data_IF_185528949711
#
_entry.id   IF_185528949711
#
_cell.length_a   1.000
_cell.length_b   1.000
_cell.length_c   1.000
_cell.angle_alpha   90.00
_cell.angle_beta   90.00
_cell.angle_gamma   90.00
#
_symmetry.space_group_name_H-M   'P 1'
#
loop_
_entity.id
_entity.type
_entity.pdbx_description
1 polymer ?
#
# COMPACT_ATOMS: atom_id res chain seq x y z
N UNK A 1 -33.30 0.44 8.62
CA UNK A 1 -32.11 0.36 8.52
C UNK A 1 -31.14 0.42 6.89
N UNK A 2 -30.29 1.65 6.97
CA UNK A 2 -30.01 2.05 5.45
C UNK A 2 -28.70 0.82 5.57
N UNK A 3 -28.55 -0.37 4.12
CA UNK A 3 -27.40 -0.70 3.62
C UNK A 3 -26.31 -0.37 4.05
N UNK A 4 -26.25 0.96 4.17
CA UNK A 4 -24.59 1.71 4.42
C UNK A 4 -24.26 1.70 6.01
N UNK A 5 -25.48 1.66 6.68
CA UNK A 5 -25.66 1.72 7.93
C UNK A 5 -24.72 0.13 8.66
N UNK A 6 -25.56 -0.81 7.85
CA UNK A 6 -25.17 -2.17 8.25
C UNK A 6 -23.85 -2.64 7.92
N UNK A 7 -23.37 -2.17 7.05
CA UNK A 7 -22.47 -2.52 6.44
C UNK A 7 -21.35 -1.50 7.31
N UNK A 8 -21.42 -0.24 7.54
CA UNK A 8 -21.03 0.36 8.78
C UNK A 8 -20.78 -0.65 10.40
N UNK A 9 -22.17 -1.04 10.48
CA UNK A 9 -21.57 -2.05 11.50
C UNK A 9 -20.89 -3.10 11.76
N UNK A 10 -21.50 -3.83 10.62
CA UNK A 10 -20.39 -5.04 10.07
C UNK A 10 -18.99 -4.98 10.00
N UNK A 11 -18.62 -3.82 9.56
CA UNK A 11 -16.81 -3.26 9.64
C UNK A 11 -16.23 -3.07 10.93
N UNK A 12 -17.20 -2.24 11.42
CA UNK A 12 -16.66 -2.10 12.73
C UNK A 12 -16.52 -3.16 13.64
N UNK A 13 -17.26 -4.59 13.52
CA UNK A 13 -17.47 -5.73 14.45
C UNK A 13 -15.86 -6.67 13.83
N UNK A 14 -15.97 -6.57 12.42
CA UNK A 14 -14.53 -7.44 11.57
C UNK A 14 -13.00 -6.24 12.29
N UNK A 15 -13.56 -4.85 12.22
CA UNK A 15 -11.94 -4.61 13.12
C UNK A 15 -11.78 -4.79 14.55
N UNK A 16 -12.76 -4.87 14.92
CA UNK A 16 -12.67 -5.03 16.19
C UNK A 16 -12.13 -6.28 16.82
N UNK A 17 -12.78 -7.74 15.80
CA UNK A 17 -12.31 -8.78 15.67
C UNK A 17 -10.55 -8.95 15.66
N UNK A 18 -10.34 -8.36 14.70
CA UNK A 18 -8.66 -8.08 14.52
C UNK A 18 -7.72 -7.74 14.93
N UNK A 19 -8.52 -6.62 16.21
CA UNK A 19 -7.70 -6.35 16.88
C UNK A 19 -7.47 -6.95 18.10
N UNK A 20 -8.88 -7.61 18.41
CA UNK A 20 -8.21 -8.68 19.31
C UNK A 20 -7.66 -9.88 19.39
N UNK A 21 -7.28 -10.34 17.55
CA UNK A 21 -6.60 -11.03 17.24
C UNK A 21 -5.21 -10.86 16.75
N UNK A 22 -4.62 -9.43 18.04
CA UNK A 22 -3.27 -8.65 17.81
C UNK A 22 -3.26 -8.19 16.18
N UNK A 23 -3.86 -8.20 14.93
CA UNK A 23 -3.67 -7.02 14.51
C UNK A 23 -3.53 -5.68 14.55
N UNK A 24 -2.91 -5.09 14.28
CA UNK A 24 -2.22 -3.60 14.60
C UNK A 24 -3.06 -2.91 13.41
N UNK A 25 -3.99 -1.58 13.32
CA UNK A 25 -4.68 -0.83 12.09
C UNK A 25 -4.09 0.54 12.29
N UNK A 26 -3.38 1.21 11.14
CA UNK A 26 -2.50 1.73 11.59
C UNK A 26 -3.64 2.75 10.22
N UNK A 27 -4.53 4.49 10.48
CA UNK A 27 -5.10 5.19 9.70
C UNK A 27 -4.39 6.18 9.78
N UNK A 28 -3.72 6.75 9.02
CA UNK A 28 -2.59 7.89 9.38
C UNK A 28 -2.16 7.95 10.69
N UNK A 29 -1.83 6.81 11.06
CA UNK A 29 -1.56 6.71 12.33
C UNK A 29 0.05 6.05 12.08
N UNK A 30 1.13 6.40 13.12
CA UNK A 30 2.40 5.16 13.22
C UNK A 30 2.67 4.25 14.41
N UNK A 31 3.35 3.63 14.34
CA UNK A 31 3.70 2.80 15.25
C UNK A 31 4.80 2.31 14.96
N UNK A 32 5.88 2.21 16.58
CA UNK A 32 7.10 2.12 16.19
C UNK A 32 7.68 0.35 17.20
N UNK A 33 7.74 -0.19 16.19
CA UNK A 33 8.88 -1.82 16.73
C UNK A 33 10.18 -2.01 17.10
N UNK A 34 10.79 -2.64 18.02
CA UNK A 34 11.82 -3.48 18.14
C UNK A 34 12.11 -4.42 17.77
N UNK A 35 12.61 -5.07 16.71
CA UNK A 35 13.06 -5.96 16.30
C UNK A 35 14.69 -6.55 16.38
N UNK A 36 15.02 -7.32 16.98
CA UNK A 36 16.35 -7.75 17.20
C UNK A 36 17.45 -6.62 17.61
N UNK A 37 16.52 -5.58 18.59
CA UNK A 37 17.52 -4.43 18.40
C UNK A 37 17.76 -3.22 17.65
N UNK A 38 16.68 -3.63 16.48
CA UNK A 38 17.00 -2.29 15.33
C UNK A 38 15.60 -1.91 15.36
N UNK A 39 15.72 -0.60 15.43
CA UNK A 39 13.82 0.22 15.75
C UNK A 39 13.59 0.25 13.89
N UNK A 40 12.21 -0.48 13.86
CA UNK A 40 11.49 0.06 12.75
C UNK A 40 9.87 0.90 12.93
N UNK A 41 9.73 1.76 12.21
CA UNK A 41 8.71 2.99 12.52
C UNK A 41 7.79 2.12 11.25
N UNK A 42 6.28 1.84 11.82
CA UNK A 42 5.19 1.17 10.55
C UNK A 42 4.68 2.71 10.25
N UNK A 43 3.98 3.27 9.23
CA UNK A 43 3.32 3.87 9.02
C UNK A 43 1.95 4.26 8.12
N UNK A 44 0.65 4.01 8.73
CA UNK A 44 -0.32 3.74 7.52
C UNK A 44 -1.15 4.84 7.18
N UNK A 45 -0.74 4.94 5.53
CA UNK A 45 -1.34 5.69 4.92
C UNK A 45 -2.91 5.54 4.70
N UNK A 46 -4.06 6.04 4.85
CA UNK A 46 -5.34 6.37 4.65
C UNK A 46 -5.27 7.27 3.81
N UNK A 47 -5.34 7.12 2.50
CA UNK A 47 -5.76 8.87 1.60
C UNK A 47 -7.57 8.93 1.63
N UNK A 48 -7.21 10.20 1.24
CA UNK A 48 -9.25 10.48 1.18
C UNK A 48 -9.45 10.42 -0.16
N UNK A 49 -11.09 9.54 -0.28
CA UNK A 49 -11.40 8.97 -1.79
C UNK A 49 -11.28 10.26 -2.85
N UNK A 50 -10.94 10.78 -2.85
CA UNK A 50 -10.55 12.04 -4.25
C UNK A 50 -9.38 11.26 -4.74
N UNK A 51 -9.01 10.53 -4.26
CA UNK A 51 -7.25 9.55 -4.60
C UNK A 51 -7.64 8.38 -5.35
N UNK A 52 -8.65 8.24 -5.11
CA UNK A 52 -9.02 7.18 -6.00
C UNK A 52 -10.70 6.75 -6.92
N UNK A 53 -10.43 8.45 -7.15
CA UNK A 53 -11.36 8.85 -8.35
C UNK A 53 -11.07 8.48 -9.64
N UNK A 54 -12.06 7.57 -10.62
CA UNK A 54 -11.73 7.49 -11.80
C UNK A 54 -12.41 8.35 -12.66
N UNK A 55 -11.74 8.62 -13.87
CA UNK A 55 -10.48 8.48 -14.55
C UNK A 55 -9.28 9.00 -13.77
N UNK A 56 -9.89 10.63 -13.15
CA UNK A 56 -9.11 11.33 -12.85
C UNK A 56 -8.66 11.39 -11.14
N UNK A 57 -7.54 11.44 -11.40
CA UNK A 57 -7.46 11.71 -9.56
C UNK A 57 -6.15 12.63 -9.14
N UNK A 58 -6.39 13.01 -8.00
CA UNK A 58 -5.57 14.79 -7.73
C UNK A 58 -4.04 14.21 -7.92
N UNK A 59 -3.32 15.03 -8.49
CA UNK A 59 -1.55 14.81 -7.98
C UNK A 59 -1.27 14.38 -5.88
N UNK A 60 -0.61 13.39 -5.52
CA UNK A 60 -0.59 13.37 -3.87
C UNK A 60 0.67 14.50 -4.23
N UNK A 61 0.81 15.40 -3.39
CA UNK A 61 1.66 15.94 -2.89
C UNK A 61 2.49 15.62 -1.29
N UNK A 62 3.92 15.99 -1.55
CA UNK A 62 4.34 15.41 -0.01
C UNK A 62 3.58 16.04 1.12
N UNK A 63 3.15 17.36 0.89
CA UNK A 63 3.25 18.20 1.89
C UNK A 63 1.87 17.12 2.93
N UNK A 64 0.92 17.13 1.21
CA UNK A 64 -0.23 16.56 1.83
C UNK A 64 -0.04 15.14 2.91
N UNK A 65 1.02 14.45 2.38
CA UNK A 65 1.35 13.06 3.30
C UNK A 65 1.43 13.57 4.42
N UNK A 66 2.75 14.49 4.50
CA UNK A 66 3.44 15.26 5.79
C UNK A 66 2.18 15.56 6.62
N UNK A 67 0.99 16.57 6.37
CA UNK A 67 0.04 16.78 6.93
C UNK A 67 -0.95 15.29 7.70
N UNK A 68 -1.08 14.18 6.77
CA UNK A 68 -2.04 13.27 7.02
C UNK A 68 -1.05 12.40 8.04
N UNK A 69 -0.26 12.29 8.04
CA UNK A 69 0.85 11.06 8.94
C UNK A 69 2.18 11.56 9.28
N UNK A 70 2.36 12.86 8.93
CA UNK A 70 3.56 13.57 9.74
C UNK A 70 4.95 13.21 9.08
N UNK A 71 6.06 13.74 9.53
CA UNK A 71 7.63 13.64 8.45
C UNK A 71 7.92 12.21 9.07
N UNK A 72 8.51 11.84 8.47
CA UNK A 72 9.19 10.21 8.98
C UNK A 72 10.68 10.79 10.02
N UNK A 73 10.98 9.51 10.91
CA UNK A 73 11.91 9.68 11.59
C UNK A 73 13.26 9.94 11.02
N UNK A 74 13.79 10.01 11.94
CA UNK A 74 15.30 9.95 11.47
C UNK A 74 16.18 8.63 12.29
N UNK A 75 15.60 7.58 12.59
CA UNK A 75 15.94 6.63 13.73
C UNK A 75 15.01 5.23 13.01
N UNK A 76 15.85 4.32 12.92
CA UNK A 76 15.45 3.65 12.15
C UNK A 76 14.65 3.43 10.86
N UNK A 77 14.00 2.20 10.58
CA UNK A 77 13.45 2.08 9.10
C UNK A 77 12.26 2.43 9.39
N UNK A 78 11.91 3.29 7.97
CA UNK A 78 10.71 3.42 7.57
C UNK A 78 9.54 2.51 7.10
N UNK A 79 8.96 2.15 7.23
CA UNK A 79 7.87 1.63 6.44
C UNK A 79 6.35 2.09 6.31
N UNK A 80 6.19 2.09 5.14
CA UNK A 80 5.47 3.03 4.76
C UNK A 80 4.37 1.79 4.22
N UNK A 81 2.84 1.64 4.89
CA UNK A 81 1.66 1.39 4.30
C UNK A 81 0.78 1.90 3.82
N UNK A 82 1.00 1.84 1.93
CA UNK A 82 0.02 2.34 1.13
C UNK A 82 -0.17 1.87 -0.05
N UNK A 83 -1.79 1.84 0.60
CA UNK A 83 -2.34 0.93 -0.69
C UNK A 83 -1.99 0.98 -1.85
N UNK A 84 -2.56 2.79 -3.06
CA UNK A 84 -2.10 2.57 -4.00
C UNK A 84 -0.60 2.91 -4.57
N UNK A 85 -0.51 2.20 -4.74
CA UNK A 85 1.03 2.77 -5.82
C UNK A 85 1.19 3.66 -6.85
N UNK A 86 0.24 4.54 -7.39
CA UNK A 86 -0.13 5.32 -8.30
C UNK A 86 0.95 6.76 -7.98
N UNK A 87 1.22 6.73 -6.57
CA UNK A 87 1.75 7.96 -5.70
C UNK A 87 2.98 7.89 -5.50
N UNK A 88 3.64 6.61 -5.90
CA UNK A 88 4.79 5.89 -5.26
C UNK A 88 5.93 6.87 -5.28
N UNK A 89 6.25 7.58 -6.58
CA UNK A 89 7.53 8.80 -6.14
C UNK A 89 7.41 9.27 -5.27
N UNK A 90 5.76 10.02 -4.83
CA UNK A 90 5.60 11.11 -3.57
C UNK A 90 6.09 10.23 -2.29
N UNK A 91 6.00 8.70 -1.99
CA UNK A 91 6.31 7.87 -1.16
C UNK A 91 7.59 8.07 -0.97
N UNK A 92 8.47 7.72 -2.04
CA UNK A 92 9.92 8.17 -1.82
C UNK A 92 10.63 9.49 -1.20
N UNK A 93 9.52 10.34 -1.92
CA UNK A 93 10.20 11.76 -1.77
C UNK A 93 10.03 12.06 -0.04
N UNK A 94 8.85 12.20 0.04
CA UNK A 94 8.45 11.47 1.55
C UNK A 94 9.12 10.93 2.84
N UNK A 95 10.00 10.15 2.23
CA UNK A 95 11.02 9.28 2.63
C UNK A 95 10.99 8.15 3.71
N UNK A 96 9.92 7.18 2.78
CA UNK A 96 10.13 5.76 3.08
C UNK A 96 11.37 5.28 2.79
N UNK A 97 11.81 4.28 4.02
CA UNK A 97 12.85 3.04 3.41
C UNK A 97 12.23 1.93 2.51
N UNK A 98 10.84 1.40 3.25
CA UNK A 98 10.27 0.72 2.44
C UNK A 98 8.61 0.86 2.12
N UNK A 99 7.92 0.48 0.88
CA UNK A 99 6.88 1.31 0.71
C UNK A 99 6.01 -0.59 0.52
N UNK A 100 4.94 -0.59 1.07
CA UNK A 100 4.04 -1.85 1.15
C UNK A 100 2.99 -1.35 0.41
N UNK A 101 2.51 -1.78 -1.39
CA UNK A 101 1.24 -1.13 -1.87
C UNK A 101 0.61 -2.76 -2.52
N UNK A 102 -0.35 -2.60 -2.79
CA UNK A 102 -1.54 -3.20 -3.59
C UNK A 102 -1.82 -2.65 -4.76
N UNK A 103 -3.72 -3.03 -4.60
CA UNK A 103 -4.63 -2.29 -5.34
C UNK A 103 -4.33 -2.49 -7.12
N UNK A 104 -3.08 -2.90 -7.30
CA UNK A 104 -3.82 -2.70 -8.99
C UNK A 104 -3.90 -4.29 -9.29
N UNK A 105 -3.77 -5.80 -8.44
CA UNK A 105 -3.96 -6.99 -8.37
C UNK A 105 -3.30 -7.65 -9.72
N UNK A 106 -1.71 -6.99 -9.88
CA UNK A 106 -1.06 -7.46 -11.09
C UNK A 106 -1.28 -6.76 -12.52
N UNK A 107 -2.78 -6.21 -12.73
CA UNK A 107 -2.76 -5.36 -13.68
C UNK A 107 -4.10 -6.52 -14.62
N UNK A 108 -4.82 -7.36 -14.46
CA UNK A 108 -5.36 -8.09 -14.97
C UNK A 108 -4.66 -9.06 -16.02
N UNK A 109 -4.52 -8.48 -17.02
CA UNK A 109 -3.28 -9.41 -17.60
C UNK A 109 -1.85 -8.78 -17.36
N UNK A 110 -0.59 -9.24 -17.17
CA UNK A 110 0.74 -9.02 -16.37
C UNK A 110 1.26 -10.19 -17.53
N UNK A 111 2.42 -8.90 -18.11
CA UNK A 111 3.33 -9.29 -19.32
C UNK A 111 4.63 -9.42 -19.04
N UNK A 112 4.81 -8.68 -17.84
CA UNK A 112 6.32 -9.10 -16.94
C UNK A 112 6.11 -9.22 -15.71
N UNK A 113 7.61 -9.42 -14.99
CA UNK A 113 7.10 -8.75 -13.69
C UNK A 113 7.11 -7.78 -13.15
N UNK A 114 7.16 -6.94 -13.43
CA UNK A 114 6.65 -5.11 -13.31
C UNK A 114 5.79 -4.56 -14.40
N UNK A 115 4.96 -5.47 -14.98
CA UNK A 115 3.88 -4.73 -16.40
C UNK A 115 2.95 -5.53 -16.29
N UNK A 116 1.51 -5.07 -15.79
CA UNK A 116 0.23 -5.21 -16.31
C UNK A 116 -0.79 -3.93 -17.12
N UNK A 117 -1.89 -4.19 -18.00
CA UNK A 117 -2.22 -3.85 -18.65
C UNK A 117 -2.91 -2.93 -18.45
N UNK A 118 -3.46 -2.71 -16.50
CA UNK A 118 -4.54 -1.85 -16.61
C UNK A 118 -4.65 -1.98 -14.92
N UNK A 119 -4.91 -0.90 -14.29
CA UNK A 119 -4.85 -0.71 -12.78
C UNK A 119 -7.12 -0.31 -12.95
N UNK A 120 -7.34 -0.24 -11.11
CA UNK A 120 -8.33 -0.13 -10.99
C UNK A 120 -8.84 1.30 -11.61
N UNK A 121 -8.30 2.53 -11.44
CA UNK A 121 -8.51 3.96 -12.04
C UNK A 121 -8.17 3.86 -13.67
N UNK A 122 -8.70 2.80 -14.63
CA UNK A 122 -8.12 3.03 -16.24
C UNK A 122 -7.41 3.24 -17.01
N UNK A 123 -5.92 2.72 -15.62
CA UNK A 123 -5.07 3.58 -16.47
C UNK A 123 -3.92 2.30 -17.34
N UNK A 124 -4.10 2.51 -18.81
CA UNK A 124 -3.09 1.66 -19.30
C UNK A 124 -1.94 1.89 -19.09
N UNK A 125 -0.96 0.52 -18.96
CA UNK A 125 0.62 -0.20 -18.40
C UNK A 125 1.03 1.28 -17.53
N UNK A 126 -0.11 1.27 -16.37
CA UNK A 126 0.34 1.74 -15.07
C UNK A 126 1.74 1.40 -14.70
N UNK A 127 2.38 2.71 -14.39
CA UNK A 127 3.75 2.62 -13.52
C UNK A 127 3.47 1.86 -11.99
N UNK A 128 4.47 1.01 -11.68
CA UNK A 128 4.78 0.62 -10.60
C UNK A 128 3.44 -0.80 -10.38
N UNK A 129 3.33 -1.71 -11.40
CA UNK A 129 1.71 -2.31 -11.47
C UNK A 129 1.63 -3.76 -10.67
N UNK A 130 3.32 -4.11 -10.28
CA UNK A 130 3.64 -5.44 -9.63
C UNK A 130 4.96 -5.51 -9.68
N UNK A 131 5.29 -5.94 -8.37
CA UNK A 131 6.88 -6.35 -8.18
C UNK A 131 7.55 -5.33 -7.11
N UNK A 132 9.24 -5.80 -7.35
CA UNK A 132 10.20 -4.74 -6.85
C UNK A 132 10.51 -3.57 -7.39
N UNK A 133 10.27 -2.38 -6.72
CA UNK A 133 10.74 -1.29 -7.37
C UNK A 133 11.67 -0.35 -6.54
N UNK A 134 12.63 0.19 -7.26
CA UNK A 134 13.94 0.85 -5.96
C UNK A 134 14.30 2.43 -6.71
N UNK A 135 14.75 2.78 -5.86
CA UNK A 135 14.97 4.52 -5.98
C UNK A 135 16.61 4.63 -4.79
N UNK A 136 17.31 4.16 -5.33
CA UNK A 136 18.63 4.39 -4.50
C UNK A 136 18.31 3.10 -3.24
N UNK A 137 18.67 3.01 -1.97
CA UNK A 137 18.22 2.60 -0.99
C UNK A 137 16.96 1.75 -0.54
N UNK A 138 15.71 2.71 -1.30
CA UNK A 138 14.91 2.86 -0.87
C UNK A 138 13.47 1.67 -1.72
N UNK A 139 13.23 0.96 -1.32
CA UNK A 139 12.18 -0.18 -2.11
C UNK A 139 10.86 0.22 -2.19
N UNK A 140 10.06 -0.02 -2.92
CA UNK A 140 8.45 -0.27 -2.89
C UNK A 140 8.11 -1.89 -3.97
N UNK A 141 7.61 -2.60 -2.73
CA UNK A 141 7.13 -3.72 -3.09
C UNK A 141 5.54 -3.85 -3.44
N UNK A 142 4.62 -3.67 -4.52
CA UNK A 142 3.50 -3.69 -4.98
C UNK A 142 3.30 -5.28 -5.42
N UNK A 143 1.94 -5.64 -4.00
CA UNK A 143 1.72 -7.06 -4.27
C UNK A 143 0.61 -7.35 -5.54
N UNK A 144 0.70 -7.74 -6.15
CA UNK A 144 -1.00 -8.46 -7.03
C UNK A 144 -1.93 -8.92 -5.97
N UNK A 145 -1.65 -9.63 -4.69
CA UNK A 145 -2.58 -10.01 -3.88
C UNK A 145 -3.29 -11.32 -4.18
N UNK A 146 -4.15 -11.71 -3.55
CA UNK A 146 -4.92 -13.14 -3.60
C UNK A 146 -6.17 -12.64 -3.85
N UNK A 147 -6.89 -11.82 -3.46
CA UNK A 147 -7.93 -10.87 -4.04
C UNK A 147 -8.31 -11.04 -5.96
N UNK A 148 -9.42 -11.08 -6.04
CA UNK A 148 -9.85 -10.33 -7.39
C UNK A 148 -9.94 -9.33 -7.57
N UNK A 149 -9.98 -8.17 -9.03
CA UNK A 149 -10.29 -7.00 -9.47
C UNK A 149 -12.06 -7.25 -9.86
N UNK A 150 -12.61 -6.35 -9.91
CA UNK A 150 -13.67 -5.85 -10.19
C UNK A 150 -14.15 -7.18 -11.11
N UNK A 151 -13.04 -7.37 -12.37
CA UNK A 151 -13.47 -8.21 -13.53
C UNK A 151 -12.47 -9.35 -12.77
N UNK A 152 -13.29 -10.79 -12.41
CA UNK A 152 -12.74 -11.94 -11.69
C UNK A 152 -12.02 -12.30 -12.87
N UNK A 153 -10.60 -11.87 -13.75
CA UNK A 153 -10.41 -12.19 -14.63
C UNK A 153 -8.48 -12.32 -14.45
N UNK A 154 -7.88 -13.19 -14.09
CA UNK A 154 -6.32 -13.01 -14.21
C UNK A 154 -5.52 -13.56 -15.75
N UNK A 155 -4.49 -12.66 -16.41
CA UNK A 155 -4.22 -13.63 -17.34
C UNK A 155 -2.66 -13.33 -17.20
N UNK A 156 -1.93 -14.81 -17.42
CA UNK A 156 -0.38 -14.88 -16.63
C UNK A 156 -0.17 -14.16 -15.81
N UNK A 157 -1.43 -13.76 -14.54
CA UNK A 157 -1.39 -12.73 -13.15
C UNK A 157 -1.75 -13.77 -11.80
N UNK A 158 -0.77 -14.59 -11.80
CA UNK A 158 -1.49 -15.97 -10.68
C UNK A 158 -1.26 -14.44 -9.23
N UNK A 159 -2.20 -15.41 -8.26
CA UNK A 159 -2.25 -14.87 -7.22
C UNK A 159 -0.48 -14.79 -6.30
N UNK A 160 -0.91 -14.09 -5.50
CA UNK A 160 0.63 -13.74 -4.88
C UNK A 160 0.58 -13.48 -3.45
N UNK A 161 1.77 -13.69 -2.96
CA UNK A 161 1.65 -13.75 -1.34
C UNK A 161 3.70 -13.46 -1.53
N UNK A 162 3.32 -11.97 -1.06
CA UNK A 162 5.15 -11.75 -0.83
C UNK A 162 5.80 -12.33 0.73
N UNK A 163 6.91 -12.70 0.82
CA UNK A 163 7.30 -13.12 1.66
C UNK A 163 9.11 -11.88 1.88
N UNK A 164 9.14 -11.33 2.28
CA UNK A 164 10.33 -9.96 2.09
C UNK A 164 10.75 -10.40 4.15
N UNK A 165 12.18 -10.63 3.47
CA UNK A 165 13.39 -10.58 4.76
C UNK A 165 13.90 -9.71 4.38
N UNK A 166 14.09 -8.68 5.73
CA UNK A 166 14.19 -7.93 6.11
C UNK A 166 16.29 -7.97 6.89
N UNK A 167 17.29 -7.72 6.88
CA UNK A 167 18.62 -8.12 7.12
C UNK A 167 19.26 -6.28 7.00
N UNK A 168 20.06 -6.77 8.75
CA UNK A 168 20.87 -5.55 8.60
C UNK A 168 21.98 -5.08 7.54
N UNK A 169 21.90 -4.11 7.01
CA UNK A 169 23.01 -4.05 6.30
C UNK A 169 24.56 -4.03 6.73
N UNK A 170 25.65 -5.20 6.47
CA UNK A 170 26.71 -5.06 7.17
C UNK A 170 27.27 -4.05 7.12
#
# INVERSE_FOLDING_TARGET
>A
MSLSEENGKQYRIYEKTLKKAGVHILRNEHERAILKGNSICFWGLELPIEYYHKPRSPKLKKEVMEKLIGKPGRNGMQVLLAHNPKYGKTYYEWGADMILSGHYHGGVVRFSEHHGLSSPQYLVLPPFCCGDFHKGNQHMFVSAGLGEHTLPLRIHNPRELLVIDVKPSE
#
